data_IF_878475393610
#
_entry.id   IF_878475393610
#
_cell.length_a   1.000
_cell.length_b   1.000
_cell.length_c   1.000
_cell.angle_alpha   90.00
_cell.angle_beta   90.00
_cell.angle_gamma   90.00
#
_symmetry.space_group_name_H-M   'P 1'
#
loop_
_entity.id
_entity.type
_entity.pdbx_description
1 polymer ?
#
# COMPACT_ATOMS: atom_id res chain seq x y z
N UNK A 1 -11.45 10.78 -15.07
CA UNK A 1 -11.99 9.98 -15.52
C UNK A 1 -10.63 9.18 -15.16
N UNK A 2 -10.31 7.77 -15.22
CA UNK A 2 -8.82 7.03 -15.16
C UNK A 2 -8.45 6.84 -16.36
N UNK A 3 -7.37 7.03 -17.47
CA UNK A 3 -6.88 6.90 -18.51
C UNK A 3 -7.55 5.20 -18.81
N UNK A 4 -8.14 5.23 -19.49
CA UNK A 4 -8.63 3.76 -19.81
C UNK A 4 -7.86 2.55 -19.83
N UNK A 5 -6.34 3.05 -20.21
CA UNK A 5 -5.60 1.94 -20.34
C UNK A 5 -4.99 1.36 -18.90
N UNK A 6 -5.38 1.70 -17.96
CA UNK A 6 -4.61 1.66 -16.25
C UNK A 6 -5.49 0.43 -15.99
N UNK A 7 -6.77 0.93 -16.18
CA UNK A 7 -8.36 -0.41 -15.73
C UNK A 7 -7.80 -1.48 -16.68
N UNK A 8 -8.07 -1.59 -17.95
CA UNK A 8 -7.77 -2.98 -19.26
C UNK A 8 -6.56 -3.54 -18.29
N UNK A 9 -5.13 -2.86 -18.05
CA UNK A 9 -4.81 -3.77 -17.47
C UNK A 9 -4.49 -4.42 -16.72
N UNK A 10 -5.42 -4.01 -15.66
CA UNK A 10 -5.95 -5.13 -14.30
C UNK A 10 -6.72 -5.66 -14.47
N UNK A 11 -7.50 -5.39 -14.81
CA UNK A 11 -8.79 -6.76 -15.25
C UNK A 11 -8.15 -8.02 -16.28
N UNK A 12 -6.80 -7.38 -17.45
CA UNK A 12 -6.29 -8.33 -18.01
C UNK A 12 -5.70 -9.32 -17.41
N UNK A 13 -4.91 -8.84 -16.40
CA UNK A 13 -3.91 -9.48 -15.32
C UNK A 13 -4.29 -10.27 -13.96
N UNK A 14 -5.65 -9.29 -13.93
CA UNK A 14 -6.54 -9.75 -12.96
C UNK A 14 -8.06 -10.01 -12.92
N UNK A 15 -8.02 -11.84 -13.52
CA UNK A 15 -9.67 -11.45 -14.67
C UNK A 15 -10.67 -10.96 -13.01
N UNK A 16 -10.32 -12.25 -12.15
CA UNK A 16 -11.67 -12.69 -10.96
C UNK A 16 -11.31 -11.23 -10.08
N UNK A 17 -10.15 -9.97 -10.39
CA UNK A 17 -9.46 -9.71 -9.10
C UNK A 17 -8.82 -10.51 -7.59
N UNK A 18 -8.70 -9.89 -6.83
CA UNK A 18 -8.23 -10.40 -5.53
C UNK A 18 -9.24 -10.08 -4.31
N UNK A 19 -10.33 -11.27 -4.33
CA UNK A 19 -11.47 -10.80 -3.58
C UNK A 19 -11.28 -11.93 -2.15
N UNK A 20 -10.17 -12.42 -1.62
CA UNK A 20 -9.85 -12.77 -0.30
C UNK A 20 -8.69 -12.02 0.05
N UNK A 21 -8.25 -10.77 -0.72
CA UNK A 21 -7.21 -10.31 -0.41
C UNK A 21 -7.26 -8.81 0.14
N UNK A 22 -6.36 -7.94 1.17
CA UNK A 22 -6.70 -6.53 1.03
C UNK A 22 -5.22 -5.87 0.44
N UNK A 23 -5.80 -5.04 -0.65
CA UNK A 23 -4.77 -4.25 -1.34
C UNK A 23 -4.31 -2.85 -0.77
N UNK A 24 -2.87 -2.95 -0.32
CA UNK A 24 -2.37 -1.86 0.20
C UNK A 24 -2.09 -1.05 -1.39
N UNK A 25 -1.76 0.31 -1.73
CA UNK A 25 -1.58 1.08 -2.57
C UNK A 25 -1.41 2.29 -2.35
N UNK A 26 -0.76 3.15 -3.34
CA UNK A 26 -1.05 4.54 -3.57
C UNK A 26 -1.96 5.19 -3.80
N UNK A 27 -3.11 4.80 -3.54
CA UNK A 27 -4.52 5.51 -4.23
C UNK A 27 -4.31 5.79 -5.41
N UNK A 28 -3.42 5.47 -6.29
CA UNK A 28 -3.97 5.25 -7.62
C UNK A 28 -5.74 4.64 -8.20
N UNK A 29 -6.49 5.83 -8.98
CA UNK A 29 -7.83 5.02 -8.92
C UNK A 29 -8.02 4.18 -9.45
N UNK A 30 -7.31 3.08 -10.35
CA UNK A 30 -7.55 2.12 -10.98
C UNK A 30 -7.35 0.58 -10.34
N UNK A 31 -6.56 0.81 -8.84
CA UNK A 31 -6.55 0.17 -7.57
C UNK A 31 -8.19 -0.19 -7.27
N UNK A 32 -8.60 1.09 -7.07
CA UNK A 32 -10.09 1.23 -5.94
C UNK A 32 -11.21 0.99 -6.67
N UNK A 33 -10.73 0.22 -7.89
CA UNK A 33 -11.83 -0.48 -8.93
C UNK A 33 -11.51 -1.98 -9.02
N UNK A 34 -10.20 -3.02 -8.41
CA UNK A 34 -10.46 -4.13 -8.92
C UNK A 34 -10.65 -4.48 -7.35
N UNK A 35 -11.91 -5.78 -7.65
CA UNK A 35 -12.54 -6.54 -6.61
C UNK A 35 -11.35 -7.39 -5.62
N UNK A 36 -11.49 -6.77 -4.65
CA UNK A 36 -10.80 -7.29 -3.68
C UNK A 36 -11.72 -7.06 -2.35
N UNK A 37 -11.13 -7.91 -0.99
CA UNK A 37 -11.60 -7.80 0.19
C UNK A 37 -12.01 -6.36 0.69
N UNK A 38 -10.71 -5.78 0.67
CA UNK A 38 -10.49 -4.63 1.32
C UNK A 38 -9.27 -3.68 0.50
N UNK A 39 -9.37 -2.25 1.04
CA UNK A 39 -8.10 -1.34 0.76
C UNK A 39 -7.65 -1.04 1.42
N UNK A 40 -6.23 -0.55 1.67
CA UNK A 40 -5.78 -0.08 2.20
C UNK A 40 -4.70 1.30 1.51
N UNK A 41 -4.93 2.46 2.00
CA UNK A 41 -4.26 3.40 1.43
C UNK A 41 -2.83 3.19 2.38
N UNK A 42 -1.93 3.33 1.39
CA UNK A 42 -0.31 3.04 1.71
C UNK A 42 -0.02 4.89 2.67
N UNK A 43 0.43 4.27 4.19
CA UNK A 43 0.03 5.23 5.03
C UNK A 43 1.88 6.40 4.53
N UNK A 44 3.04 5.63 4.12
CA UNK A 44 4.27 5.92 3.54
C UNK A 44 3.70 7.35 2.34
N UNK A 45 3.05 6.97 1.75
CA UNK A 45 3.18 8.10 0.42
C UNK A 45 2.01 8.92 1.27
N UNK A 46 0.85 8.71 1.84
CA UNK A 46 0.15 9.98 2.34
C UNK A 46 1.00 10.19 2.97
N UNK A 47 2.09 10.24 4.64
CA UNK A 47 2.59 11.19 4.76
C UNK A 47 3.47 12.09 4.03
N UNK A 48 3.97 11.62 3.25
CA UNK A 48 5.12 12.24 1.85
C UNK A 48 4.26 13.66 1.30
N UNK A 49 2.87 13.01 1.14
CA UNK A 49 2.03 14.20 0.28
C UNK A 49 1.59 15.46 1.74
N UNK A 50 1.60 14.34 2.81
CA UNK A 50 0.95 15.62 3.51
C UNK A 50 2.58 16.72 4.13
N UNK A 51 3.77 16.05 4.45
CA UNK A 51 5.07 16.96 4.31
C UNK A 51 5.24 18.03 2.95
N UNK A 52 4.87 17.67 2.22
CA UNK A 52 4.92 18.48 0.82
C UNK A 52 3.87 19.62 1.51
N UNK A 53 2.25 18.86 1.72
CA UNK A 53 1.70 20.01 1.67
C UNK A 53 2.00 20.98 2.95
N UNK A 54 3.10 20.64 4.31
CA UNK A 54 2.95 21.26 5.42
C UNK A 54 4.20 22.46 4.61
N UNK A 55 5.37 22.14 4.30
CA UNK A 55 5.99 22.90 3.54
C UNK A 55 5.57 23.54 2.51
N UNK A 56 4.75 23.39 1.32
CA UNK A 56 3.94 24.53 0.99
C UNK A 56 2.84 25.30 1.31
N UNK A 57 2.56 25.31 2.38
CA UNK A 57 2.28 25.99 3.48
C UNK A 57 2.69 26.93 4.58
N UNK A 58 4.15 26.23 4.72
CA UNK A 58 4.40 27.23 5.35
C UNK A 58 4.44 26.63 6.74
N UNK A 59 3.46 25.20 7.13
CA UNK A 59 2.77 24.80 8.25
C UNK A 59 2.03 25.72 8.92
N UNK A 60 1.27 26.62 7.95
CA UNK A 60 0.44 27.85 8.29
C UNK A 60 -1.17 26.58 8.25
N UNK A 61 -1.25 25.29 8.00
CA UNK A 61 -2.47 24.42 7.69
C UNK A 61 -2.35 23.71 8.72
N UNK A 62 -3.02 24.14 9.83
CA UNK A 62 -2.45 23.06 11.11
C UNK A 62 -3.48 21.76 10.71
N UNK A 63 -4.66 21.77 9.79
CA UNK A 63 -4.84 20.49 9.38
C UNK A 63 -3.94 19.04 9.38
N UNK A 64 -3.56 19.81 8.31
CA UNK A 64 -2.06 19.17 7.44
C UNK A 64 -1.01 18.48 8.83
N UNK A 65 -0.69 19.23 9.83
CA UNK A 65 0.51 18.81 11.04
C UNK A 65 -0.62 17.86 11.40
N UNK A 66 -1.43 18.31 12.06
CA UNK A 66 -2.52 17.14 12.59
C UNK A 66 -3.30 16.06 12.20
N UNK A 67 -3.49 15.87 10.94
CA UNK A 67 -3.69 14.77 10.20
C UNK A 67 -2.42 13.78 9.94
N UNK A 68 -1.31 14.29 9.74
CA UNK A 68 -0.11 13.57 9.73
C UNK A 68 0.32 12.74 11.40
N UNK A 69 0.35 13.97 12.36
CA UNK A 69 0.60 13.03 13.68
C UNK A 69 -0.69 12.11 13.90
N UNK A 70 -2.04 12.05 13.60
CA UNK A 70 -2.80 11.25 13.53
C UNK A 70 -2.65 9.66 12.88
N UNK A 71 -2.07 9.94 11.60
CA UNK A 71 -1.51 8.67 10.96
C UNK A 71 -0.12 8.12 11.57
N UNK A 72 1.21 9.19 12.33
CA UNK A 72 1.74 8.42 13.09
C UNK A 72 0.91 7.73 14.50
N UNK A 73 0.22 8.32 14.72
CA UNK A 73 -0.15 7.17 15.72
C UNK A 73 -0.71 6.40 15.68
N UNK A 74 -1.35 6.17 14.41
CA UNK A 74 -2.25 4.71 13.51
C UNK A 74 -0.75 4.14 13.69
N UNK A 75 0.50 4.24 12.89
CA UNK A 75 1.43 3.47 12.71
C UNK A 75 2.20 2.87 14.55
N UNK A 76 2.46 3.41 15.39
CA UNK A 76 2.49 3.87 17.06
C UNK A 76 1.46 2.66 17.30
N UNK A 77 0.25 2.63 17.48
CA UNK A 77 -0.61 1.93 17.85
C UNK A 77 -0.67 0.12 16.88
N UNK A 78 -0.17 0.17 15.75
CA UNK A 78 -0.06 -1.28 14.79
C UNK A 78 0.63 -1.84 15.53
N UNK A 79 2.03 -1.15 16.20
CA UNK A 79 3.60 -1.51 16.76
C UNK A 79 2.29 -2.42 18.19
N UNK A 80 2.18 -1.89 18.72
CA UNK A 80 1.42 -1.94 20.27
C UNK A 80 0.52 -3.18 20.49
N UNK A 81 -0.27 -2.86 19.59
CA UNK A 81 -1.49 -3.95 18.94
C UNK A 81 -0.81 -5.81 19.16
N UNK A 82 -1.35 -6.67 19.66
CA UNK A 82 -0.91 -8.12 20.16
C UNK A 82 -2.28 -8.84 19.17
N UNK A 83 -2.16 -9.60 18.82
CA UNK A 83 -3.33 -10.65 18.61
C UNK A 83 -4.81 -10.52 19.08
N UNK A 84 -4.60 -10.68 20.50
CA UNK A 84 -5.89 -10.30 21.57
C UNK A 84 -6.73 -9.39 21.06
N UNK A 85 -5.88 -8.34 20.41
CA UNK A 85 -6.53 -6.57 20.48
C UNK A 85 -7.16 -7.08 19.14
N UNK A 86 -7.33 -7.81 18.36
CA UNK A 86 -7.95 -7.78 17.39
C UNK A 86 -9.50 -8.81 17.39
N UNK A 87 -10.05 -9.07 18.50
CA UNK A 87 -10.60 -9.88 18.54
C UNK A 87 -11.61 -9.23 19.60
N UNK A 88 -11.00 -7.91 20.10
CA UNK A 88 -12.14 -7.18 21.68
C UNK A 88 -12.36 -6.44 20.85
N UNK A 89 -13.31 -5.21 21.50
CA UNK A 89 -12.71 -3.44 21.30
C UNK A 89 -11.43 -3.06 21.73
N UNK A 90 -11.04 -1.64 21.25
CA UNK A 90 -10.15 -1.36 21.84
C UNK A 90 -9.76 0.29 21.46
N UNK A 91 -9.99 0.74 23.08
CA UNK A 91 -10.46 1.92 23.15
C UNK A 91 -9.28 3.14 22.61
N UNK A 92 -7.75 2.61 22.26
CA UNK A 92 -7.05 3.42 21.22
C UNK A 92 -7.34 3.27 20.46
N UNK A 93 -7.77 2.14 19.88
CA UNK A 93 -8.06 1.92 18.27
C UNK A 93 -9.42 3.05 18.16
N UNK A 94 -10.82 2.82 18.80
CA UNK A 94 -11.62 3.65 18.52
C UNK A 94 -11.71 5.13 18.67
N UNK A 95 -10.69 5.58 19.34
CA UNK A 95 -10.28 7.16 19.75
C UNK A 95 -9.89 7.80 18.47
N UNK A 96 -8.59 6.77 17.63
CA UNK A 96 -8.03 7.01 16.76
C UNK A 96 -9.38 7.49 15.16
N UNK A 97 -10.08 6.29 14.93
CA UNK A 97 -11.31 6.36 14.36
C UNK A 97 -12.37 7.88 14.71
N UNK A 98 -12.53 7.58 15.99
CA UNK A 98 -13.11 9.30 16.57
C UNK A 98 -12.70 10.38 15.46
N UNK A 99 -10.89 10.77 15.81
CA UNK A 99 -9.76 11.66 15.92
C UNK A 99 -10.09 11.66 14.41
N UNK A 100 -10.16 10.81 13.24
CA UNK A 100 -10.08 10.63 12.03
C UNK A 100 -11.07 11.31 11.30
N UNK A 101 -12.72 11.11 11.84
CA UNK A 101 -13.70 11.57 11.41
C UNK A 101 -13.49 13.27 11.79
N UNK A 102 -13.12 13.66 12.72
CA UNK A 102 -12.84 14.68 13.00
C UNK A 102 -12.19 15.80 12.30
N UNK A 103 -10.96 14.81 12.16
CA UNK A 103 -10.18 15.41 11.50
C UNK A 103 -10.87 15.86 9.17
N UNK A 104 -11.45 14.47 9.34
CA UNK A 104 -11.86 14.42 8.06
C UNK A 104 -13.05 15.59 7.47
N UNK A 105 -13.62 15.86 8.47
CA UNK A 105 -14.86 16.61 8.27
C UNK A 105 -14.23 18.30 8.82
N UNK A 106 -12.80 18.53 9.38
CA UNK A 106 -12.76 19.85 9.99
C UNK A 106 -12.60 20.63 8.83
N UNK A 107 -13.01 22.06 9.42
CA UNK A 107 -12.67 23.50 8.04
C UNK A 107 -11.98 23.45 8.16
N UNK A 108 -10.88 23.77 6.71
CA UNK A 108 -9.55 23.73 6.67
C UNK A 108 -10.25 25.24 5.42
N UNK A 109 -9.23 26.29 5.59
CA UNK A 109 -8.81 28.27 5.20
C UNK A 109 -9.37 27.32 3.54
N UNK A 110 -10.05 28.55 3.22
CA UNK A 110 -9.98 28.54 1.42
C UNK A 110 -8.22 28.72 0.96
N UNK A 111 -7.72 29.42 1.27
CA UNK A 111 -6.18 29.52 0.44
C UNK A 111 -5.21 28.15 0.90
N UNK A 112 -5.70 26.92 1.37
CA UNK A 112 -5.02 25.75 1.86
C UNK A 112 -5.46 24.75 0.43
N UNK A 113 -5.66 25.07 -0.94
CA UNK A 113 -6.52 24.34 -2.11
C UNK A 113 -6.33 23.09 -1.86
N UNK A 114 -4.74 22.77 -2.05
CA UNK A 114 -4.19 21.31 -1.94
C UNK A 114 -4.71 20.39 -0.39
N UNK A 115 -5.00 20.99 0.55
CA UNK A 115 -5.17 20.11 1.96
C UNK A 115 -6.69 20.22 1.70
N UNK A 116 -7.59 21.11 1.38
CA UNK A 116 -9.04 21.09 0.90
C UNK A 116 -9.14 19.61 0.09
N UNK A 117 -8.60 19.72 -1.40
CA UNK A 117 -8.60 18.85 -2.10
C UNK A 117 -8.50 17.25 -1.76
N UNK A 118 -7.09 17.21 -0.80
CA UNK A 118 -6.45 15.90 -0.33
C UNK A 118 -7.61 15.47 0.90
N UNK A 119 -8.03 16.17 1.94
CA UNK A 119 -9.46 15.86 2.79
C UNK A 119 -10.60 15.25 1.90
N UNK A 120 -11.02 16.20 0.93
CA UNK A 120 -12.22 15.21 0.25
C UNK A 120 -11.84 14.22 -0.64
N UNK A 121 -10.81 14.01 -1.11
CA UNK A 121 -10.19 12.50 -1.23
C UNK A 121 -10.10 11.77 -0.36
N UNK A 122 -9.92 11.98 1.07
CA UNK A 122 -9.78 10.95 2.18
C UNK A 122 -11.30 10.60 2.66
N UNK A 123 -11.77 11.28 2.82
CA UNK A 123 -13.45 11.31 3.12
C UNK A 123 -13.96 10.30 2.21
N UNK A 124 -13.97 10.53 0.96
CA UNK A 124 -14.40 9.27 -0.06
C UNK A 124 -14.00 8.30 0.29
N UNK A 125 -13.15 8.06 0.77
CA UNK A 125 -12.18 6.45 0.97
C UNK A 125 -11.52 6.66 2.58
N UNK A 126 -12.81 6.93 3.36
CA UNK A 126 -12.25 6.93 4.95
C UNK A 126 -12.06 5.42 4.98
N UNK A 127 -12.25 4.28 5.06
CA UNK A 127 -12.49 3.19 5.38
C UNK A 127 -11.12 2.47 4.98
N UNK A 128 -10.70 3.08 4.33
CA UNK A 128 -9.39 2.61 3.54
C UNK A 128 -7.85 3.10 4.60
N UNK A 129 -8.48 4.03 4.98
CA UNK A 129 -7.07 5.19 5.70
C UNK A 129 -6.43 4.04 6.97
N UNK A 130 -7.08 3.69 7.85
CA UNK A 130 -6.85 2.87 8.89
C UNK A 130 -6.98 1.59 8.99
N UNK A 131 -6.97 1.18 7.76
CA UNK A 131 -7.51 -0.64 7.92
C UNK A 131 -6.79 -1.47 8.26
N UNK A 132 -5.22 -0.88 8.16
CA UNK A 132 -4.61 -1.86 9.00
C UNK A 132 -4.35 -2.36 10.26
N UNK A 133 -5.35 -1.49 11.20
CA UNK A 133 -6.02 -1.51 12.39
C UNK A 133 -7.02 -2.28 12.94
N UNK A 134 -7.67 -2.72 11.82
CA UNK A 134 -8.76 -3.83 12.23
C UNK A 134 -8.09 -5.58 11.41
N UNK A 135 -7.05 -5.41 10.76
CA UNK A 135 -6.88 -6.81 10.32
C UNK A 135 -5.00 -6.86 10.81
N UNK A 136 -4.89 -7.65 11.23
CA UNK A 136 -3.57 -8.42 12.48
C UNK A 136 -2.41 -8.22 11.24
N UNK A 137 -2.65 -8.83 10.02
CA UNK A 137 -1.48 -9.07 8.81
C UNK A 137 -1.95 -8.29 7.32
N UNK A 138 -2.49 -6.81 8.00
CA UNK A 138 -2.24 -5.93 6.74
C UNK A 138 -1.64 -4.82 7.11
N UNK A 139 -0.38 -4.79 6.59
CA UNK A 139 0.44 -3.57 6.75
C UNK A 139 -0.31 -1.92 6.34
N UNK A 140 0.49 -1.22 7.09
CA UNK A 140 0.29 0.43 6.87
C UNK A 140 0.94 0.95 5.62
N UNK A 141 1.65 0.30 4.98
CA UNK A 141 2.47 0.56 3.97
C UNK A 141 3.01 -0.20 2.90
N UNK A 142 2.81 -0.30 1.82
CA UNK A 142 3.21 -1.26 0.62
C UNK A 142 4.75 -1.55 0.54
N UNK A 143 5.26 -1.14 1.52
CA UNK A 143 6.92 -1.45 1.32
C UNK A 143 7.15 -3.04 0.63
N UNK A 144 6.44 -3.80 1.32
CA UNK A 144 6.86 -5.30 0.28
C UNK A 144 6.65 -5.56 -0.98
N UNK A 145 5.73 -4.98 -1.30
CA UNK A 145 5.27 -5.51 -3.21
C UNK A 145 6.63 -4.22 -3.93
N UNK A 146 6.92 -2.66 -2.67
CA UNK A 146 8.25 -1.74 -4.05
C UNK A 146 9.23 -2.33 -3.79
N UNK A 147 9.48 -3.54 -2.85
CA UNK A 147 10.90 -4.20 -2.80
C UNK A 147 10.92 -5.40 -3.88
N UNK A 148 10.12 -5.88 -3.74
CA UNK A 148 9.74 -6.77 -5.20
C UNK A 148 10.18 -6.14 -6.34
N UNK A 149 9.16 -5.23 -6.73
CA UNK A 149 9.35 -5.09 -8.30
C UNK A 149 10.62 -4.30 -8.25
N UNK A 150 11.64 -3.99 -7.37
CA UNK A 150 13.05 -2.99 -7.41
C UNK A 150 13.95 -4.11 -7.64
N UNK A 151 13.97 -5.35 -7.76
CA UNK A 151 14.67 -6.32 -8.62
C UNK A 151 14.70 -6.04 -10.21
N UNK A 152 13.78 -6.04 -10.22
CA UNK A 152 12.96 -5.66 -12.17
C UNK A 152 13.55 -4.38 -12.03
N UNK A 153 13.53 -3.50 -11.61
CA UNK A 153 14.10 -2.00 -12.01
C UNK A 153 15.72 -2.16 -11.97
N UNK A 154 16.37 -2.46 -11.16
CA UNK A 154 17.65 -2.68 -11.03
C UNK A 154 18.21 -3.47 -12.21
N UNK A 155 17.28 -4.82 -12.54
CA UNK A 155 18.30 -5.37 -14.16
C UNK A 155 17.95 -4.02 -14.91
N UNK A 156 16.36 -3.78 -15.20
CA UNK A 156 16.49 -2.56 -16.43
C UNK A 156 17.89 -1.44 -16.16
N UNK A 157 18.51 -1.30 -15.06
CA UNK A 157 19.10 0.21 -15.39
C UNK A 157 20.05 -0.92 -15.54
N UNK A 158 20.59 -1.64 -14.82
CA UNK A 158 22.41 -2.15 -15.02
C UNK A 158 22.23 -3.27 -16.18
N UNK A 159 21.57 -4.04 -17.07
CA UNK A 159 21.39 -4.63 -17.89
C UNK A 159 20.76 -4.50 -18.78
N UNK A 160 20.23 -3.60 -18.75
CA UNK A 160 19.22 -2.67 -20.18
C UNK A 160 17.49 -3.31 -20.18
N UNK A 161 16.72 -3.15 -21.14
CA UNK A 161 15.65 -4.14 -21.36
C UNK A 161 15.58 -5.49 -21.55
N UNK A 162 14.42 -5.77 -21.74
CA UNK A 162 14.02 -7.39 -21.93
C UNK A 162 13.75 -7.67 -23.63
N UNK A 163 14.89 -8.63 -24.40
CA UNK A 163 14.34 -8.55 -25.71
C UNK A 163 13.39 -9.16 -26.03
N UNK A 164 12.76 -9.95 -25.27
CA UNK A 164 11.27 -10.41 -25.78
C UNK A 164 10.82 -10.80 -24.27
N UNK A 165 9.70 -10.75 -24.33
CA UNK A 165 8.43 -10.90 -23.20
C UNK A 165 7.99 -12.14 -22.47
N UNK A 166 9.30 -12.90 -23.62
CA UNK A 166 9.04 -14.35 -23.07
C UNK A 166 10.35 -14.70 -21.94
N UNK A 167 11.97 -13.82 -22.50
CA UNK A 167 12.70 -13.42 -21.33
C UNK A 167 12.21 -12.57 -19.88
N UNK A 168 11.23 -11.92 -19.75
CA UNK A 168 10.35 -11.21 -18.96
C UNK A 168 9.96 -12.46 -18.16
N UNK A 169 9.23 -12.98 -18.84
CA UNK A 169 8.69 -14.04 -17.65
C UNK A 169 9.43 -14.84 -17.13
N UNK A 170 10.54 -15.43 -17.96
CA UNK A 170 11.16 -16.35 -17.56
C UNK A 170 12.34 -15.54 -16.36
N UNK A 171 12.78 -14.40 -16.50
CA UNK A 171 13.11 -13.26 -15.36
C UNK A 171 11.96 -13.33 -14.13
N UNK A 172 10.90 -13.07 -14.26
CA UNK A 172 9.53 -12.83 -13.07
C UNK A 172 9.29 -14.53 -12.36
N UNK A 173 9.60 -15.41 -13.35
CA UNK A 173 9.40 -17.06 -12.29
C UNK A 173 10.51 -17.23 -11.43
N UNK A 174 12.19 -17.15 -11.86
CA UNK A 174 12.75 -17.10 -11.73
C UNK A 174 12.63 -16.05 -9.95
N UNK A 175 12.72 -14.51 -10.36
CA UNK A 175 12.44 -13.89 -9.59
C UNK A 175 11.62 -14.09 -8.09
N UNK A 176 10.21 -14.80 -8.55
CA UNK A 176 9.64 -15.16 -7.84
C UNK A 176 9.86 -16.40 -7.03
N UNK A 177 10.25 -17.47 -7.59
CA UNK A 177 11.07 -18.44 -6.57
C UNK A 177 11.95 -17.53 -5.33
N UNK A 178 12.87 -17.26 -5.78
CA UNK A 178 14.24 -16.47 -5.44
C UNK A 178 13.28 -15.55 -4.04
N UNK A 179 12.63 -14.81 -4.38
CA UNK A 179 11.83 -14.00 -3.23
C UNK A 179 11.10 -14.64 -2.02
N UNK A 180 10.50 -15.90 -2.72
CA UNK A 180 9.31 -16.77 -1.50
C UNK A 180 10.48 -17.22 -1.39
N UNK A 181 11.52 -18.13 -1.74
CA UNK A 181 12.47 -18.79 -1.08
C UNK A 181 13.61 -17.60 0.58
N UNK A 182 13.73 -16.99 0.32
CA UNK A 182 13.88 -15.82 1.32
C UNK A 182 13.35 -15.11 1.96
N UNK A 183 11.87 -15.28 1.62
CA UNK A 183 10.60 -14.37 2.77
C UNK A 183 10.69 -16.05 3.96
N UNK A 184 10.78 -17.05 3.09
CA UNK A 184 10.57 -18.08 4.20
C UNK A 184 11.94 -18.92 4.92
N UNK A 185 13.17 -17.88 4.88
CA UNK A 185 14.47 -18.40 5.38
C UNK A 185 14.83 -19.77 4.91
N UNK A 186 14.79 -19.75 3.38
CA UNK A 186 14.99 -21.11 2.52
C UNK A 186 16.37 -21.10 1.96
N UNK A 187 17.40 -21.62 2.04
CA UNK A 187 18.59 -21.81 0.99
C UNK A 187 18.00 -21.58 -0.60
N UNK A 188 18.33 -20.38 -1.18
CA UNK A 188 17.88 -20.25 -2.53
C UNK A 188 18.35 -21.14 -3.63
N UNK A 189 20.14 -21.09 -3.50
CA UNK A 189 20.15 -21.92 -4.06
C UNK A 189 19.78 -23.86 -4.57
N UNK A 190 19.37 -24.07 -2.84
CA UNK A 190 18.95 -25.49 -3.05
C UNK A 190 17.39 -25.41 -3.56
N UNK A 191 16.79 -24.22 -3.02
CA UNK A 191 15.01 -24.39 -3.51
C UNK A 191 15.37 -24.05 -5.28
N UNK A 192 16.20 -23.48 -5.84
CA UNK A 192 16.41 -23.34 -7.42
C UNK A 192 17.17 -25.30 -7.64
N UNK A 193 18.04 -25.47 -7.31
CA UNK A 193 18.72 -26.88 -7.44
C UNK A 193 17.42 -27.93 -7.55
N UNK A 194 16.83 -27.86 -6.76
CA UNK A 194 15.02 -28.69 -6.23
C UNK A 194 14.30 -28.84 -7.07
N UNK A 195 13.97 -27.47 -7.70
CA UNK A 195 13.41 -27.21 -8.84
C UNK A 195 13.90 -27.68 -10.32
N UNK A 196 14.94 -27.17 -10.64
CA UNK A 196 16.09 -27.78 -11.78
C UNK A 196 15.98 -29.64 -12.18
N UNK A 197 15.60 -29.86 -10.66
CA UNK A 197 15.86 -32.04 -10.38
C UNK A 197 14.53 -32.59 -10.88
N UNK A 198 13.70 -31.60 -10.04
CA UNK A 198 12.51 -32.47 -9.70
C UNK A 198 11.48 -32.13 -10.77
N UNK A 199 11.35 -30.55 -11.40
CA UNK A 199 10.61 -30.43 -12.33
C UNK A 199 9.54 -29.54 -11.12
N UNK A 200 8.44 -29.07 -11.75
CA UNK A 200 7.19 -28.76 -10.84
C UNK A 200 6.53 -29.96 -11.76
N UNK A 201 5.77 -30.94 -10.91
CA UNK A 201 4.71 -31.70 -11.57
C UNK A 201 3.28 -30.74 -11.36
#
# INVERSE_FOLDING_TARGET
MPKAGGFKTIAAAFENGLPNAALVHDRWPCHFQMNAKAHQICIAHLLRELNYINELYKYKCSWATAFKALLQDGILLKKELTTADYYYPNIKRQALFERLDQWLLYPIDERHKKSKKLQKKLLAKRECILYFLLQSNVPPDNNGSERAIRNIKVKQKISGQFKTLECANIFAILRSVIDTSVKNGKNVLKALHLIATFGTE
#
